data_IF_004403956689
#
_entry.id   IF_004403956689
#
_cell.length_a   1.000
_cell.length_b   1.000
_cell.length_c   1.000
_cell.angle_alpha   90.00
_cell.angle_beta   90.00
_cell.angle_gamma   90.00
#
_symmetry.space_group_name_H-M   'P 1'
#
loop_
_entity.id
_entity.type
_entity.pdbx_description
1 polymer ?
#
# COMPACT_ATOMS: atom_id res chain seq x y z
N UNK A 1 40.31 -40.20 -41.06
CA UNK A 1 40.41 -39.24 -42.49
C UNK A 1 39.53 -38.35 -42.51
N UNK A 2 39.64 -37.16 -42.44
CA UNK A 2 40.85 -36.10 -42.74
C UNK A 2 40.57 -35.03 -41.38
N UNK A 3 41.52 -34.06 -41.04
CA UNK A 3 42.14 -32.91 -40.53
C UNK A 3 41.62 -31.77 -41.61
N UNK A 4 42.19 -30.12 -40.71
CA UNK A 4 42.51 -29.29 -41.22
C UNK A 4 41.19 -28.16 -41.62
N UNK A 5 40.94 -27.26 -40.90
CA UNK A 5 41.21 -25.85 -41.52
C UNK A 5 41.42 -25.04 -40.37
N UNK A 6 42.00 -24.53 -39.64
CA UNK A 6 42.40 -23.12 -39.26
C UNK A 6 42.61 -22.59 -39.72
N UNK A 7 42.29 -21.27 -39.79
CA UNK A 7 42.77 -19.98 -40.71
C UNK A 7 43.77 -19.12 -39.96
N UNK A 8 44.59 -18.30 -41.05
CA UNK A 8 45.75 -17.80 -40.64
C UNK A 8 45.38 -16.74 -39.66
N UNK A 9 44.08 -16.63 -38.99
CA UNK A 9 44.14 -15.47 -38.09
C UNK A 9 44.45 -16.06 -36.35
N UNK A 10 44.10 -17.27 -36.79
CA UNK A 10 44.39 -17.86 -34.97
C UNK A 10 45.95 -17.57 -34.30
N UNK A 11 46.70 -17.72 -35.53
CA UNK A 11 47.98 -17.73 -35.20
C UNK A 11 48.98 -16.39 -34.51
N UNK A 12 48.52 -15.06 -35.10
CA UNK A 12 49.19 -13.88 -34.93
C UNK A 12 48.62 -13.46 -32.87
N UNK A 13 47.66 -13.68 -32.44
CA UNK A 13 47.39 -13.53 -30.94
C UNK A 13 48.12 -14.44 -30.10
N UNK A 14 49.00 -15.33 -30.72
CA UNK A 14 49.94 -16.67 -29.62
C UNK A 14 50.89 -15.76 -29.34
N UNK A 15 51.65 -14.64 -29.98
CA UNK A 15 53.15 -14.69 -29.53
C UNK A 15 53.30 -13.09 -29.42
N UNK A 16 52.56 -12.48 -28.57
CA UNK A 16 52.60 -11.29 -27.67
C UNK A 16 52.04 -11.29 -26.15
N UNK A 17 52.65 -12.90 -25.93
CA UNK A 17 52.43 -12.40 -24.50
C UNK A 17 53.85 -12.98 -24.00
N UNK A 18 55.37 -12.30 -23.69
CA UNK A 18 56.33 -12.26 -23.15
C UNK A 18 57.27 -11.66 -23.25
N UNK A 19 57.09 -10.28 -22.02
CA UNK A 19 58.02 -9.68 -21.48
C UNK A 19 57.52 -8.34 -21.02
N UNK A 20 57.57 -8.29 -19.66
CA UNK A 20 56.82 -7.11 -18.62
C UNK A 20 56.58 -7.43 -16.89
N UNK A 21 57.70 -7.41 -16.75
CA UNK A 21 57.19 -7.96 -14.50
C UNK A 21 57.11 -6.59 -14.73
N UNK A 22 55.54 -6.54 -13.82
CA UNK A 22 55.15 -5.36 -13.49
C UNK A 22 54.98 -5.61 -12.09
N UNK A 23 56.02 -4.53 -11.48
CA UNK A 23 56.40 -4.75 -10.06
C UNK A 23 55.05 -4.12 -8.96
N UNK A 24 54.91 -4.83 -8.10
CA UNK A 24 53.77 -5.15 -6.88
C UNK A 24 53.50 -3.58 -6.47
N UNK A 25 54.41 -2.45 -6.88
CA UNK A 25 54.37 -0.69 -6.93
C UNK A 25 52.89 -0.20 -7.19
N UNK A 26 52.76 -1.00 -8.52
CA UNK A 26 51.99 0.03 -9.12
C UNK A 26 50.51 -0.27 -9.33
N UNK A 27 49.70 -1.71 -8.49
CA UNK A 27 48.88 -1.94 -8.32
C UNK A 27 47.76 -1.12 -7.33
N UNK A 28 48.42 -0.36 -6.68
CA UNK A 28 47.95 0.46 -5.56
C UNK A 28 47.10 2.20 -5.93
N UNK A 29 47.39 2.40 -7.67
CA UNK A 29 47.30 3.84 -7.84
C UNK A 29 46.14 3.55 -8.83
N UNK A 30 45.72 2.70 -9.60
CA UNK A 30 44.38 2.72 -9.99
C UNK A 30 42.96 2.09 -9.75
N UNK A 31 42.64 2.40 -8.19
CA UNK A 31 41.38 2.01 -7.57
C UNK A 31 40.65 3.02 -7.51
N UNK A 32 40.83 4.71 -7.91
CA UNK A 32 40.38 5.93 -7.73
C UNK A 32 39.04 5.74 -9.12
N UNK A 33 37.67 5.37 -8.28
CA UNK A 33 36.64 5.82 -9.66
C UNK A 33 35.54 4.89 -9.29
N UNK A 34 35.10 3.75 -8.68
CA UNK A 34 34.35 2.91 -8.75
C UNK A 34 33.51 3.49 -7.71
N UNK A 35 32.54 4.52 -7.80
CA UNK A 35 31.69 4.91 -6.90
C UNK A 35 30.11 3.80 -6.67
N UNK A 36 30.71 2.87 -5.35
CA UNK A 36 29.73 2.22 -4.96
C UNK A 36 28.83 2.69 -4.37
N UNK A 37 27.77 2.98 -4.81
CA UNK A 37 26.58 3.35 -4.81
C UNK A 37 25.86 2.48 -3.37
N UNK A 38 25.85 3.13 -2.19
CA UNK A 38 25.50 2.23 -1.16
C UNK A 38 24.22 1.48 -1.52
N UNK A 39 24.53 -0.31 -1.70
CA UNK A 39 23.34 -0.76 -1.80
C UNK A 39 22.98 -0.69 -0.48
N UNK A 40 21.41 -0.02 -0.51
CA UNK A 40 20.56 0.37 0.91
C UNK A 40 20.31 -0.65 1.48
N UNK A 41 21.17 -1.29 2.53
CA UNK A 41 21.34 -1.91 3.45
C UNK A 41 19.93 -2.27 3.76
N UNK A 42 19.26 -3.89 3.29
CA UNK A 42 17.93 -4.30 4.08
C UNK A 42 17.48 -3.93 5.49
N UNK A 43 18.23 -3.28 6.42
CA UNK A 43 18.67 -2.83 7.89
C UNK A 43 17.61 -1.14 7.59
N UNK A 44 18.51 -0.82 6.49
CA UNK A 44 18.29 0.89 6.65
C UNK A 44 16.37 1.23 6.19
N UNK A 45 15.93 0.22 5.59
CA UNK A 45 14.56 0.16 5.51
C UNK A 45 13.57 0.30 6.53
N UNK A 46 13.83 -0.49 7.94
CA UNK A 46 13.12 -0.31 8.77
C UNK A 46 13.79 0.98 10.09
N UNK A 47 14.51 1.69 9.80
CA UNK A 47 14.63 2.46 10.33
C UNK A 47 13.33 3.49 10.68
N UNK A 48 13.06 3.86 11.89
CA UNK A 48 11.68 4.00 13.10
C UNK A 48 11.65 5.68 11.80
N UNK A 49 10.44 6.23 11.09
CA UNK A 49 10.38 7.33 10.92
C UNK A 49 9.74 8.05 11.32
N UNK A 50 10.04 9.62 11.98
CA UNK A 50 9.58 9.86 12.85
C UNK A 50 7.99 10.40 12.62
N UNK A 51 7.03 9.85 13.03
CA UNK A 51 5.33 10.10 13.03
C UNK A 51 5.31 11.48 13.23
N UNK A 52 4.69 12.39 12.68
CA UNK A 52 4.10 13.68 13.36
C UNK A 52 3.75 13.83 14.89
N UNK A 53 3.66 14.81 15.15
CA UNK A 53 3.18 14.70 16.33
C UNK A 53 1.56 14.61 16.71
N UNK A 54 0.93 14.95 15.79
CA UNK A 54 -0.30 14.31 15.59
C UNK A 54 -0.74 13.95 13.97
N UNK A 55 -1.03 13.25 14.04
CA UNK A 55 -1.47 12.86 12.54
C UNK A 55 -2.94 12.79 12.00
N UNK A 56 -3.42 13.85 11.24
CA UNK A 56 -4.56 14.52 10.96
C UNK A 56 -5.26 13.92 9.96
N UNK A 57 -6.52 13.54 10.40
CA UNK A 57 -7.73 12.67 9.78
C UNK A 57 -8.59 13.21 8.97
N UNK A 58 -9.04 13.73 8.01
CA UNK A 58 -10.58 14.68 7.74
C UNK A 58 -11.35 13.59 7.39
N UNK A 59 -12.54 14.07 8.08
CA UNK A 59 -13.77 13.10 7.41
C UNK A 59 -14.89 14.20 7.15
N UNK A 60 -15.53 13.63 6.50
CA UNK A 60 -16.68 13.98 5.84
C UNK A 60 -17.59 12.85 6.14
N UNK A 61 -19.08 13.61 6.62
CA UNK A 61 -20.43 12.41 6.66
C UNK A 61 -20.90 12.50 5.12
N UNK A 62 -20.98 11.85 4.43
CA UNK A 62 -21.65 11.75 3.32
C UNK A 62 -22.20 10.29 2.58
N UNK A 63 -23.42 9.89 1.67
CA UNK A 63 -23.69 9.49 1.01
C UNK A 63 -23.82 9.00 -0.21
N UNK A 64 -23.09 10.03 -0.68
CA UNK A 64 -22.26 10.67 -2.51
C UNK A 64 -20.44 10.51 -2.09
N UNK A 65 -20.28 9.35 -3.23
CA UNK A 65 -19.10 9.03 -3.11
C UNK A 65 -18.33 9.69 -4.03
N UNK A 66 -19.14 10.52 -5.10
CA UNK A 66 -17.89 11.67 -5.32
C UNK A 66 -17.98 13.15 -4.76
N UNK A 67 -18.55 13.00 -4.23
CA UNK A 67 -18.79 14.80 -3.69
C UNK A 67 -17.93 14.19 -2.23
N UNK A 68 -17.73 13.20 -1.81
CA UNK A 68 -17.30 12.88 -0.49
C UNK A 68 -15.59 12.60 -0.76
N UNK A 69 -15.27 12.13 -1.83
CA UNK A 69 -13.25 12.19 -2.25
C UNK A 69 -13.81 13.54 -2.29
N UNK A 70 -14.40 14.22 -3.27
CA UNK A 70 -13.92 16.05 -3.66
C UNK A 70 -13.80 16.44 -2.13
N UNK A 71 -14.49 16.63 -0.97
CA UNK A 71 -15.03 17.24 0.44
C UNK A 71 -13.54 16.93 1.21
N UNK A 72 -13.55 15.38 1.11
CA UNK A 72 -12.85 14.98 1.85
C UNK A 72 -11.09 15.39 1.51
N UNK A 73 -10.36 15.68 0.37
CA UNK A 73 -9.64 16.29 -0.11
C UNK A 73 -9.13 17.47 0.16
N UNK A 74 -10.50 18.25 -0.09
CA UNK A 74 -10.54 19.82 -0.03
C UNK A 74 -9.97 19.87 1.75
N UNK A 75 -11.01 19.11 2.61
CA UNK A 75 -10.56 19.70 3.92
C UNK A 75 -9.05 18.75 4.34
N UNK A 76 -8.28 17.77 3.77
CA UNK A 76 -6.95 16.86 4.02
C UNK A 76 -6.21 18.19 3.36
N UNK A 77 -5.92 18.49 2.34
CA UNK A 77 -5.20 19.32 1.69
C UNK A 77 -4.20 18.62 1.13
N UNK A 78 -4.03 17.65 0.17
CA UNK A 78 -2.88 17.07 0.32
C UNK A 78 -2.23 17.60 -0.64
N UNK A 79 -0.46 17.34 -0.03
CA UNK A 79 0.46 18.27 -0.45
C UNK A 79 1.59 17.52 -1.54
N UNK A 80 2.14 18.14 -2.22
CA UNK A 80 3.37 17.35 -3.19
C UNK A 80 2.50 16.37 -4.24
N UNK A 81 1.35 16.79 -4.79
CA UNK A 81 0.91 15.85 -6.05
C UNK A 81 1.53 16.35 -7.45
N UNK A 82 1.73 17.64 -7.38
CA UNK A 82 2.00 18.13 -8.57
C UNK A 82 3.17 17.87 -9.22
N UNK A 83 3.20 17.73 -10.36
CA UNK A 83 4.42 17.02 -11.53
C UNK A 83 4.87 15.58 -10.88
N UNK A 84 4.06 15.09 -10.26
CA UNK A 84 4.49 13.65 -9.84
C UNK A 84 3.83 12.65 -10.66
N UNK A 85 4.47 11.43 -10.96
CA UNK A 85 3.59 10.21 -11.18
C UNK A 85 3.45 9.09 -9.82
N UNK A 86 2.04 9.25 -9.76
CA UNK A 86 1.28 8.72 -9.03
C UNK A 86 0.61 7.11 -9.26
N UNK A 87 1.27 6.87 -8.17
CA UNK A 87 0.40 5.03 -8.06
C UNK A 87 -0.71 5.26 -7.40
N UNK A 88 -1.57 4.69 -7.70
CA UNK A 88 -3.08 4.28 -7.27
C UNK A 88 -3.03 2.98 -6.76
N UNK A 89 -2.89 2.17 -5.75
CA UNK A 89 -3.52 1.45 -5.18
C UNK A 89 -5.16 1.59 -4.55
N UNK A 90 -6.07 0.35 -5.32
CA UNK A 90 -7.17 0.46 -5.01
C UNK A 90 -7.51 -0.50 -4.18
N UNK A 91 -8.44 -1.57 -4.19
CA UNK A 91 -8.96 -2.70 -3.50
C UNK A 91 -10.09 -3.42 -4.25
N UNK A 92 -9.36 -4.08 -5.19
CA UNK A 92 -10.11 -5.15 -6.19
C UNK A 92 -9.65 -6.60 -5.53
N UNK A 93 -9.91 -6.56 -4.39
CA UNK A 93 -10.09 -8.07 -3.69
C UNK A 93 -10.59 -9.35 -4.57
N UNK A 94 -11.93 -8.75 -5.32
CA UNK A 94 -12.82 -9.22 -6.31
C UNK A 94 -13.40 -8.45 -7.65
N UNK A 95 -14.32 -8.80 -7.99
CA UNK A 95 -15.11 -7.87 -8.95
C UNK A 95 -16.44 -7.72 -7.81
N UNK A 96 -16.85 -8.29 -6.80
CA UNK A 96 -17.59 -7.39 -5.69
C UNK A 96 -18.09 -6.11 -5.75
N UNK A 97 -19.15 -5.97 -5.34
CA UNK A 97 -19.75 -4.12 -5.28
C UNK A 97 -19.34 -3.96 -4.40
N UNK A 98 -18.82 -2.52 -3.92
CA UNK A 98 -18.28 -1.88 -2.13
C UNK A 98 -19.37 -2.05 -1.37
N UNK A 99 -18.73 -2.21 0.12
CA UNK A 99 -17.16 -2.28 0.30
C UNK A 99 -16.69 -3.69 0.50
N UNK A 100 -16.66 -4.35 -0.54
CA UNK A 100 -16.62 -5.69 -1.30
C UNK A 100 -14.49 -5.40 -1.70
N UNK A 101 -15.23 -4.45 -2.75
CA UNK A 101 -14.33 -3.85 -3.56
C UNK A 101 -14.68 -2.03 -3.74
N UNK A 102 -13.45 -1.22 -4.15
CA UNK A 102 -13.01 0.00 -4.16
C UNK A 102 -14.50 0.05 -5.14
N UNK A 103 -15.23 1.22 -4.86
CA UNK A 103 -16.34 1.77 -6.16
C UNK A 103 -15.93 2.51 -7.07
N UNK A 104 -16.49 1.71 -8.46
CA UNK A 104 -16.18 2.62 -9.62
C UNK A 104 -15.85 4.52 -9.47
N UNK A 105 -17.12 5.12 -8.71
CA UNK A 105 -17.00 6.60 -8.45
C UNK A 105 -16.03 7.06 -7.30
N UNK A 106 -15.66 6.21 -6.52
CA UNK A 106 -15.07 6.44 -5.64
C UNK A 106 -13.24 6.63 -6.13
N UNK A 107 -12.87 5.56 -7.35
CA UNK A 107 -11.52 5.54 -8.00
C UNK A 107 -11.33 6.69 -8.94
N UNK A 108 -12.87 6.63 -9.68
CA UNK A 108 -13.03 7.63 -10.92
C UNK A 108 -12.44 9.50 -10.46
N UNK A 109 -13.17 9.73 -9.41
CA UNK A 109 -13.21 10.81 -8.18
C UNK A 109 -12.18 11.03 -8.01
N UNK A 110 -11.29 10.50 -7.17
CA UNK A 110 -9.71 10.01 -6.84
C UNK A 110 -9.12 10.30 -8.21
N UNK A 111 -8.82 10.11 -9.10
CA UNK A 111 -8.58 10.31 -10.37
C UNK A 111 -8.45 11.27 -10.95
N UNK A 112 -9.54 12.19 -11.20
CA UNK A 112 -10.02 13.13 -11.48
C UNK A 112 -9.19 14.27 -10.43
N UNK A 113 -9.11 14.22 -9.19
CA UNK A 113 -8.69 15.03 -8.28
C UNK A 113 -7.32 15.10 -7.99
N UNK A 114 -6.74 13.44 -8.36
CA UNK A 114 -5.06 13.42 -8.79
C UNK A 114 -4.84 14.61 -9.92
N UNK A 115 -5.55 14.58 -10.99
CA UNK A 115 -5.11 15.53 -12.27
C UNK A 115 -5.14 16.56 -11.97
N UNK A 116 -6.27 17.09 -11.42
CA UNK A 116 -6.51 18.79 -10.44
C UNK A 116 -5.11 19.39 -10.11
N UNK A 117 -4.82 18.53 -8.69
CA UNK A 117 -3.76 18.70 -8.40
C UNK A 117 -2.15 18.64 -9.17
N UNK A 118 -2.27 18.36 -10.58
CA UNK A 118 -1.25 18.42 -11.00
C UNK A 118 -0.62 17.18 -11.56
N UNK A 119 -1.24 16.05 -10.91
CA UNK A 119 -0.79 14.82 -10.95
C UNK A 119 0.50 14.56 -12.60
N UNK A 120 1.26 14.45 -12.93
CA UNK A 120 1.65 14.20 -14.07
C UNK A 120 1.58 12.92 -14.87
N UNK A 121 1.37 11.89 -14.41
CA UNK A 121 0.83 10.48 -14.76
C UNK A 121 0.07 10.24 -12.93
N UNK A 122 -1.18 9.19 -13.89
CA UNK A 122 -1.51 8.30 -12.72
C UNK A 122 -1.86 6.68 -13.43
N UNK A 123 -0.88 5.93 -12.14
CA UNK A 123 -1.07 4.58 -12.76
C UNK A 123 -1.78 3.92 -11.55
N UNK A 124 -3.11 2.99 -11.91
CA UNK A 124 -3.85 2.48 -11.10
C UNK A 124 -2.88 0.84 -11.16
N UNK A 125 -3.08 0.27 -9.82
CA UNK A 125 -1.56 -0.90 -9.76
C UNK A 125 -2.39 -2.15 -8.92
N UNK A 126 -2.80 -3.65 -9.06
CA UNK A 126 -3.63 -4.17 -8.08
C UNK A 126 -3.20 -5.73 -8.32
N UNK A 127 -2.82 -6.37 -7.43
CA UNK A 127 -3.34 -7.57 -7.80
C UNK A 127 -4.30 -8.60 -6.95
N UNK A 128 -5.44 -8.83 -7.45
CA UNK A 128 -6.42 -9.45 -6.13
C UNK A 128 -6.60 -10.26 -5.70
N UNK A 129 -7.42 -11.06 -5.19
CA UNK A 129 -7.33 -12.42 -3.93
C UNK A 129 -7.64 -13.09 -4.74
N UNK A 130 -8.59 -14.33 -4.31
CA UNK A 130 -8.29 -15.53 -5.10
C UNK A 130 -8.23 -15.48 -6.87
N UNK A 131 -9.66 -14.40 -7.54
CA UNK A 131 -9.43 -14.40 -8.75
C UNK A 131 -8.54 -13.88 -10.01
N UNK A 132 -8.32 -13.99 -10.87
CA UNK A 132 -7.64 -13.28 -11.91
C UNK A 132 -7.86 -11.85 -11.63
N UNK A 133 -6.71 -11.18 -11.76
CA UNK A 133 -6.98 -9.76 -11.67
C UNK A 133 -6.90 -8.79 -13.20
N UNK A 134 -6.34 -9.57 -13.82
CA UNK A 134 -7.04 -8.96 -14.59
C UNK A 134 -8.69 -8.79 -15.26
N UNK A 135 -9.55 -10.27 -15.05
CA UNK A 135 -10.63 -10.60 -15.09
C UNK A 135 -11.36 -10.04 -14.21
N UNK A 136 -10.73 -9.68 -13.06
CA UNK A 136 -11.61 -8.99 -12.28
C UNK A 136 -11.77 -7.25 -12.28
N UNK A 137 -10.48 -6.47 -13.04
CA UNK A 137 -10.11 -5.36 -13.66
C UNK A 137 -11.21 -5.62 -14.78
N UNK A 138 -11.19 -6.41 -15.52
CA UNK A 138 -12.23 -6.18 -16.59
C UNK A 138 -13.48 -6.54 -16.41
N UNK A 139 -14.27 -7.04 -15.63
CA UNK A 139 -15.67 -7.18 -14.74
C UNK A 139 -15.77 -5.40 -14.14
N UNK A 140 -15.04 -5.41 -13.68
CA UNK A 140 -15.30 -4.06 -13.16
C UNK A 140 -14.83 -2.48 -14.17
N UNK A 141 -14.93 -2.80 -15.07
CA UNK A 141 -14.68 -1.46 -16.39
C UNK A 141 -13.71 -0.54 -15.84
N UNK A 142 -12.61 -1.27 -15.57
CA UNK A 142 -11.21 -0.51 -15.26
C UNK A 142 -10.57 0.40 -16.55
N UNK A 143 -10.39 -0.96 -17.46
CA UNK A 143 -9.92 -0.49 -18.62
C UNK A 143 -10.42 0.67 -19.58
N UNK A 144 -12.04 0.45 -19.62
CA UNK A 144 -12.80 1.36 -20.16
C UNK A 144 -12.50 2.85 -19.15
N UNK A 145 -12.85 2.77 -17.99
CA UNK A 145 -12.26 4.04 -17.16
C UNK A 145 -11.12 4.42 -17.30
N UNK A 146 -9.81 3.94 -17.77
CA UNK A 146 -8.61 4.06 -17.25
C UNK A 146 -8.39 5.24 -19.15
N UNK A 147 -8.85 4.63 -20.12
CA UNK A 147 -9.50 5.32 -21.90
C UNK A 147 -9.75 6.72 -21.15
N UNK A 148 -11.06 6.50 -20.49
CA UNK A 148 -12.18 7.47 -20.34
C UNK A 148 -11.25 8.73 -19.27
N UNK A 149 -10.31 8.62 -18.24
CA UNK A 149 -9.89 9.36 -17.21
C UNK A 149 -8.88 9.51 -17.21
N UNK A 150 -8.00 8.87 -18.14
CA UNK A 150 -6.31 8.74 -18.78
C UNK A 150 -5.62 8.37 -17.56
N UNK A 151 -5.72 7.31 -17.16
CA UNK A 151 -4.28 6.91 -16.31
C UNK A 151 -4.27 5.48 -17.21
N UNK A 152 -3.13 4.59 -16.31
CA UNK A 152 -2.35 3.76 -16.75
C UNK A 152 -3.05 2.29 -16.14
N UNK A 153 -2.80 0.98 -16.58
CA UNK A 153 -3.02 0.33 -15.82
C UNK A 153 -2.31 -1.01 -15.65
N UNK A 154 -1.94 -1.31 -14.45
CA UNK A 154 -0.63 -2.33 -14.07
C UNK A 154 -1.33 -3.23 -13.26
N UNK A 155 -1.62 -4.85 -13.92
CA UNK A 155 -1.74 -6.19 -12.96
C UNK A 155 -0.32 -6.79 -12.37
N UNK A 156 -0.47 -6.47 -11.07
CA UNK A 156 0.88 -7.00 -10.14
C UNK A 156 0.96 -8.85 -11.08
N UNK A 157 0.33 -9.28 -11.18
CA UNK A 157 0.05 -10.38 -11.43
C UNK A 157 1.10 -10.91 -13.00
N UNK A 158 1.49 -9.97 -13.54
CA UNK A 158 1.90 -9.80 -14.61
C UNK A 158 3.23 -9.37 -13.90
N UNK A 159 3.65 -8.56 -13.26
CA UNK A 159 4.86 -8.18 -12.61
C UNK A 159 6.18 -9.21 -12.96
N UNK A 160 7.07 -8.82 -13.85
CA UNK A 160 8.25 -9.24 -14.09
C UNK A 160 8.96 -9.80 -12.71
N UNK A 161 9.72 -10.28 -12.83
CA UNK A 161 10.48 -11.39 -11.66
C UNK A 161 11.56 -9.98 -11.17
N UNK A 162 12.43 -9.67 -12.13
CA UNK A 162 13.34 -8.44 -11.88
C UNK A 162 12.73 -7.56 -10.96
N UNK A 163 11.37 -6.96 -11.25
CA UNK A 163 10.88 -5.47 -10.63
C UNK A 163 9.41 -5.76 -9.43
N UNK A 164 10.05 -7.48 -8.65
CA UNK A 164 9.81 -7.11 -7.21
C UNK A 164 11.18 -7.20 -6.33
N UNK A 165 10.89 -6.00 -5.67
CA UNK A 165 11.64 -5.90 -4.38
C UNK A 165 11.87 -6.55 -3.38
N UNK A 166 12.74 -7.30 -2.77
CA UNK A 166 12.82 -8.16 -1.95
C UNK A 166 12.71 -7.74 -0.71
N UNK A 167 12.18 -8.14 0.36
CA UNK A 167 12.48 -7.71 2.08
C UNK A 167 13.01 -8.93 2.69
N UNK A 168 13.87 -9.12 3.93
CA UNK A 168 14.39 -10.11 4.09
C UNK A 168 13.46 -10.78 5.55
N UNK A 169 13.75 -11.70 5.86
CA UNK A 169 12.85 -12.20 7.02
C UNK A 169 13.31 -11.44 8.26
N UNK A 170 14.27 -10.74 8.46
CA UNK A 170 14.89 -10.02 9.74
C UNK A 170 14.21 -9.89 10.55
N UNK A 171 13.59 -9.12 11.66
CA UNK A 171 12.45 -9.42 13.04
C UNK A 171 11.38 -9.68 12.53
N UNK A 172 10.92 -9.82 11.36
CA UNK A 172 9.66 -10.29 10.66
C UNK A 172 8.81 -11.24 11.27
N UNK A 173 7.37 -12.33 10.87
CA UNK A 173 6.73 -13.48 10.62
C UNK A 173 6.96 -13.72 9.74
N UNK A 174 7.47 -13.14 8.47
CA UNK A 174 7.81 -13.93 7.43
C UNK A 174 8.67 -14.55 7.34
N UNK A 175 8.65 -15.99 7.25
CA UNK A 175 9.81 -16.89 7.18
C UNK A 175 10.72 -16.79 6.08
N UNK A 176 10.64 -15.96 5.03
CA UNK A 176 11.53 -15.73 3.76
C UNK A 176 11.33 -14.51 3.86
N UNK A 177 10.65 -13.67 4.30
CA UNK A 177 10.56 -12.50 4.44
C UNK A 177 9.57 -12.23 2.87
N UNK A 178 9.02 -10.86 2.36
CA UNK A 178 8.33 -10.65 1.13
C UNK A 178 9.28 -9.85 0.06
N UNK A 179 8.04 -9.69 -1.01
CA UNK A 179 8.36 -8.84 -2.33
C UNK A 179 7.25 -7.54 -2.08
N UNK A 180 7.49 -6.74 -2.73
CA UNK A 180 6.60 -5.43 -3.33
C UNK A 180 6.86 -5.18 -4.46
N UNK A 181 5.82 -4.91 -5.20
CA UNK A 181 6.19 -4.32 -6.48
C UNK A 181 7.33 -3.07 -6.65
N UNK A 182 8.37 -3.08 -7.92
CA UNK A 182 9.04 -1.83 -7.68
C UNK A 182 8.62 -0.29 -8.03
N UNK A 183 7.16 -0.79 -8.95
CA UNK A 183 6.71 0.51 -9.41
C UNK A 183 5.86 1.04 -7.74
N UNK A 184 5.55 0.40 -6.47
CA UNK A 184 5.22 0.99 -5.37
C UNK A 184 6.52 1.16 -4.58
N UNK A 185 7.37 0.33 -4.27
CA UNK A 185 8.43 0.83 -3.47
C UNK A 185 9.20 2.06 -3.73
N UNK A 186 9.41 2.78 -5.36
CA UNK A 186 10.21 3.62 -6.02
C UNK A 186 9.34 4.69 -6.78
N UNK A 187 8.15 4.47 -6.23
CA UNK A 187 6.95 5.38 -6.45
C UNK A 187 7.31 7.14 -6.01
N UNK A 188 7.23 7.97 -6.70
CA UNK A 188 6.92 9.18 -6.45
C UNK A 188 5.75 9.95 -5.40
N UNK A 189 5.01 9.30 -5.68
CA UNK A 189 3.37 9.28 -4.72
C UNK A 189 2.46 8.28 -4.94
N UNK A 190 2.33 7.62 -3.74
CA UNK A 190 1.32 6.53 -3.77
C UNK A 190 0.10 6.57 -3.06
N UNK A 191 -0.65 6.56 -3.42
CA UNK A 191 -2.03 6.88 -3.11
C UNK A 191 -2.81 5.66 -2.57
N UNK A 192 -3.40 5.28 -1.79
CA UNK A 192 -4.40 4.04 -1.04
C UNK A 192 -5.67 4.26 -0.80
N UNK A 193 -6.16 3.55 -1.66
CA UNK A 193 -8.11 3.86 -1.68
C UNK A 193 -8.71 2.44 -1.00
N UNK A 194 -9.11 2.84 0.36
CA UNK A 194 -9.45 1.09 0.83
C UNK A 194 -10.99 1.76 1.11
N UNK A 195 -11.52 0.25 1.39
CA UNK A 195 -12.91 0.05 1.61
C UNK A 195 -13.04 -0.07 3.50
N UNK A 196 -13.57 -0.06 4.10
CA UNK A 196 -14.58 0.00 5.65
C UNK A 196 -15.02 -1.03 5.73
N UNK A 197 -14.36 -2.52 5.64
CA UNK A 197 -15.35 -3.22 6.15
C UNK A 197 -14.08 -4.30 7.26
N UNK A 198 -14.85 -5.53 8.34
CA UNK A 198 -14.61 -6.60 8.86
C UNK A 198 -14.02 -7.56 7.54
N UNK A 199 -13.04 -8.58 8.97
CA UNK A 199 -12.59 -9.93 7.23
C UNK A 199 -12.69 -11.15 8.56
N UNK A 200 -13.57 -12.22 7.99
CA UNK A 200 -14.12 -13.28 8.14
C UNK A 200 -12.83 -14.23 8.05
N UNK A 201 -11.85 -14.52 7.61
CA UNK A 201 -10.75 -14.93 7.25
C UNK A 201 -9.34 -14.50 8.09
N UNK A 202 -9.83 -14.30 9.39
CA UNK A 202 -8.62 -14.42 10.21
C UNK A 202 -8.11 -13.01 10.50
N UNK A 203 -8.27 -12.01 9.50
CA UNK A 203 -7.55 -10.90 9.14
C UNK A 203 -8.41 -9.37 10.28
N UNK A 204 -9.38 -9.65 10.90
CA UNK A 204 -10.52 -8.89 11.78
C UNK A 204 -10.93 -7.85 10.66
N UNK A 205 -10.34 -6.77 10.46
CA UNK A 205 -10.76 -6.18 9.33
C UNK A 205 -9.79 -6.07 7.99
N UNK A 206 -10.28 -5.36 7.03
CA UNK A 206 -9.70 -4.64 5.89
C UNK A 206 -10.01 -3.16 5.56
N UNK A 207 -8.60 -2.55 5.89
CA UNK A 207 -8.70 -1.00 5.51
C UNK A 207 -7.37 -0.53 4.93
N UNK A 208 -6.91 0.39 5.13
CA UNK A 208 -5.24 0.57 4.64
C UNK A 208 -4.33 -0.36 5.02
N UNK A 209 -3.94 -0.44 6.11
CA UNK A 209 -3.15 -1.44 6.65
C UNK A 209 -3.11 -2.91 5.61
N UNK A 210 -4.19 -3.33 5.54
CA UNK A 210 -4.65 -4.99 4.71
C UNK A 210 -4.48 -4.71 3.18
N UNK A 211 -4.52 -3.71 3.00
CA UNK A 211 -4.35 -3.25 1.56
C UNK A 211 -2.85 -3.85 1.00
N UNK A 212 -2.23 -3.66 1.63
CA UNK A 212 -0.75 -3.84 1.36
C UNK A 212 -0.61 -5.69 0.82
N UNK A 213 -1.24 -6.43 1.24
CA UNK A 213 -1.55 -7.92 0.78
C UNK A 213 -1.79 -8.14 -0.91
N UNK A 214 -2.67 -6.79 -1.58
CA UNK A 214 -2.88 -7.27 -2.50
C UNK A 214 -1.16 -6.12 -3.04
N UNK A 215 -0.20 -6.00 -2.60
CA UNK A 215 0.80 -5.82 -3.40
C UNK A 215 2.07 -6.86 -3.48
N UNK A 216 1.60 -8.28 -2.55
CA UNK A 216 2.40 -8.85 -2.62
C UNK A 216 2.37 -10.07 -3.53
N UNK A 217 2.78 -11.05 -4.21
CA UNK A 217 3.33 -12.18 -4.92
C UNK A 217 1.98 -12.81 -4.18
N UNK A 218 0.95 -13.63 -5.33
CA UNK A 218 -0.08 -14.52 -4.91
C UNK A 218 0.65 -15.73 -4.17
N UNK A 219 1.58 -16.39 -4.48
CA UNK A 219 2.49 -17.52 -4.04
C UNK A 219 2.66 -17.01 -2.52
N UNK A 220 3.42 -16.37 -1.84
CA UNK A 220 3.73 -15.89 -0.69
C UNK A 220 2.48 -15.64 0.04
N UNK A 221 0.99 -15.04 -0.38
CA UNK A 221 0.38 -14.99 0.66
C UNK A 221 -0.87 -16.31 1.16
N UNK A 222 -0.31 -17.41 0.68
CA UNK A 222 -1.28 -18.63 1.28
C UNK A 222 -0.24 -18.84 2.44
N UNK A 223 1.10 -18.97 2.55
CA UNK A 223 2.14 -18.82 3.72
C UNK A 223 1.33 -17.91 5.03
N UNK A 224 1.30 -16.26 4.38
CA UNK A 224 0.11 -15.60 5.74
C UNK A 224 -1.07 -16.06 6.21
N UNK A 225 -1.73 -16.47 4.84
CA UNK A 225 -3.29 -16.98 5.66
C UNK A 225 -3.63 -18.30 6.12
N UNK A 226 -1.75 -19.12 6.71
CA UNK A 226 -2.03 -20.01 7.15
C UNK A 226 -1.45 -20.07 8.84
N UNK A 227 -1.56 -18.74 8.64
CA UNK A 227 0.20 -18.06 9.92
C UNK A 227 -0.67 -17.75 11.21
N UNK A 228 -0.43 -17.95 12.30
CA UNK A 228 -1.40 -17.77 13.67
C UNK A 228 -0.95 -15.62 13.78
N UNK A 229 0.38 -15.68 12.82
CA UNK A 229 0.66 -14.39 12.99
C UNK A 229 -0.04 -13.45 11.66
N UNK A 230 -0.87 -14.34 11.17
CA UNK A 230 -1.07 -13.36 9.93
C UNK A 230 -1.49 -11.61 9.76
N UNK A 231 -2.42 -11.40 10.95
CA UNK A 231 -2.23 -10.15 11.71
C UNK A 231 -1.16 -9.19 11.63
N UNK A 232 -0.17 -10.00 12.06
CA UNK A 232 1.20 -9.05 11.86
C UNK A 232 2.22 -9.03 11.25
N UNK A 233 2.21 -10.30 10.39
CA UNK A 233 2.97 -10.02 9.13
C UNK A 233 2.18 -9.00 7.81
N UNK A 234 0.40 -8.57 8.13
CA UNK A 234 -0.12 -7.72 6.96
C UNK A 234 0.05 -6.48 7.46
N UNK A 235 0.49 -5.99 8.82
CA UNK A 235 1.37 -4.72 9.23
C UNK A 235 2.55 -4.90 8.74
N UNK A 236 3.71 -5.87 8.99
CA UNK A 236 5.01 -5.97 8.78
C UNK A 236 5.41 -5.43 7.09
N UNK A 237 4.29 -5.99 5.99
CA UNK A 237 4.24 -5.52 4.50
C UNK A 237 4.10 -4.08 4.55
N UNK A 238 3.51 -3.38 5.62
CA UNK A 238 3.46 -2.03 5.40
C UNK A 238 4.51 -1.19 5.66
N UNK A 239 5.75 -1.23 6.30
CA UNK A 239 7.22 -1.33 6.30
C UNK A 239 7.68 -0.99 4.79
N UNK A 240 7.72 -1.82 3.59
CA UNK A 240 7.95 -1.88 2.94
C UNK A 240 7.91 -0.69 2.05
N UNK A 241 7.24 0.11 1.75
CA UNK A 241 6.13 1.32 1.19
C UNK A 241 5.11 2.29 1.88
N UNK A 242 5.53 3.80 1.44
CA UNK A 242 4.29 4.53 2.43
C UNK A 242 3.53 5.14 1.15
N UNK A 243 2.09 5.40 1.64
CA UNK A 243 0.87 5.79 1.25
C UNK A 243 1.58 7.47 1.23
N UNK A 244 1.38 8.09 0.82
CA UNK A 244 1.00 9.86 0.86
C UNK A 244 -0.51 10.40 0.69
N UNK A 245 -0.88 9.80 0.73
CA UNK A 245 -2.73 9.56 0.84
C UNK A 245 -2.68 8.27 0.92
N UNK A 246 -4.36 8.54 1.89
CA UNK A 246 -4.73 7.11 1.53
C UNK A 246 -6.46 7.99 1.81
N UNK A 247 -7.08 7.61 0.99
CA UNK A 247 -8.40 7.64 1.18
C UNK A 247 -9.49 6.24 1.48
N UNK A 248 -10.30 6.16 2.59
CA UNK A 248 -11.34 5.66 3.10
C UNK A 248 -12.91 5.74 2.80
N UNK A 249 -12.69 4.89 1.94
CA UNK A 249 -14.39 4.39 1.44
C UNK A 249 -15.54 3.85 2.38
N UNK A 250 -16.35 4.77 3.18
CA UNK A 250 -16.73 3.76 4.46
C UNK A 250 -18.32 4.66 4.15
N UNK A 251 -18.71 4.82 2.82
CA UNK A 251 -19.96 5.23 2.70
C UNK A 251 -20.76 3.89 2.87
N UNK A 252 -20.22 2.32 2.47
CA UNK A 252 -20.88 1.72 2.84
C UNK A 252 -19.72 0.97 3.45
N UNK A 253 -20.04 0.23 4.93
CA UNK A 253 -19.19 -0.70 5.34
C UNK A 253 -19.71 -2.41 5.75
N UNK A 254 -18.92 -3.67 5.90
CA UNK A 254 -19.39 -4.45 5.98
C UNK A 254 -19.05 -4.40 7.96
N UNK A 255 -20.05 -4.53 9.07
CA UNK A 255 -19.58 -4.45 10.03
C UNK A 255 -19.48 -6.03 10.87
N UNK A 256 -19.77 -7.54 9.77
CA UNK A 256 -19.61 -8.22 10.25
C UNK A 256 -19.66 -9.21 8.91
N UNK A 257 -18.78 -10.10 8.78
CA UNK A 257 -18.15 -11.21 7.49
C UNK A 257 -17.11 -10.58 7.07
N UNK A 258 -16.87 -10.18 5.37
CA UNK A 258 -16.04 -9.83 4.84
C UNK A 258 -15.02 -10.97 4.21
N UNK A 259 -14.10 -10.58 3.51
CA UNK A 259 -14.06 -9.28 2.96
C UNK A 259 -14.35 -9.34 1.59
N UNK A 260 -15.71 -9.74 1.35
CA UNK A 260 -16.12 -9.70 -0.39
C UNK A 260 -18.19 -9.86 0.17
N UNK A 261 -18.29 -10.69 0.90
CA UNK A 261 -19.60 -10.34 1.91
C UNK A 261 -19.83 -10.55 3.31
N UNK A 262 -20.63 -9.52 3.73
CA UNK A 262 -20.94 -9.62 5.07
C UNK A 262 -22.46 -8.75 5.34
N UNK A 263 -22.37 -8.63 6.82
CA UNK A 263 -23.51 -7.54 6.90
C UNK A 263 -22.79 -6.23 6.66
N UNK A 264 -23.84 -5.62 5.95
CA UNK A 264 -23.92 -4.25 5.08
C UNK A 264 -24.55 -3.26 6.15
N UNK A 265 -23.95 -2.44 6.63
CA UNK A 265 -24.72 -1.24 6.94
C UNK A 265 -24.23 0.38 6.13
N UNK A 266 -24.67 1.29 6.61
CA UNK A 266 -24.69 2.31 5.95
C UNK A 266 -23.51 3.21 7.06
N UNK A 267 -22.31 3.22 6.47
CA UNK A 267 -21.32 3.90 7.32
C UNK A 267 -21.89 5.48 7.00
N UNK A 268 -21.43 6.16 5.60
CA UNK A 268 -22.32 6.92 5.60
C UNK A 268 -20.82 8.36 5.55
N UNK A 269 -19.92 7.98 5.13
CA UNK A 269 -18.37 8.53 5.62
C UNK A 269 -17.25 8.30 4.59
N UNK A 270 -16.45 9.22 4.23
CA UNK A 270 -15.63 9.60 3.97
C UNK A 270 -14.21 9.95 4.57
N UNK A 271 -13.25 9.13 4.81
CA UNK A 271 -12.01 9.54 5.84
C UNK A 271 -10.68 9.85 4.80
N UNK A 272 -9.82 11.06 4.73
CA UNK A 272 -8.84 10.65 3.94
C UNK A 272 -7.56 10.94 5.17
N UNK A 273 -6.05 10.46 5.03
CA UNK A 273 -5.14 10.83 5.68
C UNK A 273 -4.01 10.32 5.01
N UNK A 274 -2.77 10.45 5.57
CA UNK A 274 -0.88 9.83 5.19
C UNK A 274 -0.74 9.43 6.30
N UNK A 275 -1.38 8.99 7.18
CA UNK A 275 -0.63 8.11 8.75
C UNK A 275 -2.05 7.19 8.47
N UNK A 276 -1.53 5.60 7.97
CA UNK A 276 -2.08 4.19 7.65
C UNK A 276 -2.56 4.01 8.78
N UNK A 277 -2.18 3.98 9.90
CA UNK A 277 -2.53 3.50 11.71
C UNK A 277 -3.66 4.34 12.31
N UNK A 278 -3.46 6.01 11.97
CA UNK A 278 -4.13 6.56 12.56
C UNK A 278 -5.88 6.41 11.53
N UNK A 279 -5.53 6.52 9.87
CA UNK A 279 -6.80 6.54 9.21
C UNK A 279 -7.76 4.81 9.88
N UNK A 280 -6.86 4.01 10.08
CA UNK A 280 -7.36 2.42 10.02
C UNK A 280 -8.35 2.35 11.51
N UNK A 281 -7.77 3.20 12.47
CA UNK A 281 -7.86 3.75 13.76
C UNK A 281 -9.33 4.04 13.63
N UNK A 282 -9.62 5.46 13.02
CA UNK A 282 -10.60 6.02 12.55
C UNK A 282 -12.00 5.28 11.91
N UNK A 283 -11.10 4.38 11.01
CA UNK A 283 -11.71 3.28 10.22
C UNK A 283 -12.64 2.19 11.85
N UNK A 284 -11.92 1.85 12.62
CA UNK A 284 -12.27 0.98 13.37
C UNK A 284 -13.02 1.44 14.40
N UNK A 285 -12.71 3.16 14.85
CA UNK A 285 -14.06 3.48 15.55
C UNK A 285 -15.29 3.94 14.97
N UNK A 286 -15.22 3.85 13.59
CA UNK A 286 -16.52 4.11 12.98
C UNK A 286 -17.51 2.57 12.72
N UNK A 287 -16.84 1.41 12.63
CA UNK A 287 -16.76 -0.24 12.89
C UNK A 287 -17.57 -0.42 14.20
N UNK A 288 -17.22 0.40 15.18
CA UNK A 288 -17.37 0.17 16.51
C UNK A 288 -18.77 1.51 16.77
N UNK A 289 -18.79 2.24 16.39
CA UNK A 289 -20.05 3.21 16.26
C UNK A 289 -21.25 2.13 15.72
N UNK A 290 -20.96 2.00 14.13
CA UNK A 290 -22.03 1.48 13.53
C UNK A 290 -22.50 -0.47 14.43
N UNK A 291 -21.56 -0.63 15.31
CA UNK A 291 -21.98 -1.49 16.01
C UNK A 291 -21.47 -2.65 14.78
N UNK A 292 -20.49 -3.61 15.45
CA UNK A 292 -19.52 -4.45 14.92
C UNK A 292 -19.66 -5.86 14.91
N UNK A 293 -18.67 -6.95 14.82
CA UNK A 293 -18.84 -8.27 15.49
C UNK A 293 -17.96 -8.17 16.88
N UNK A 294 -17.69 -9.36 17.61
CA UNK A 294 -16.76 -8.98 19.13
C UNK A 294 -15.47 -9.16 18.71
N UNK A 295 -14.89 -9.69 17.90
CA UNK A 295 -13.16 -9.38 17.37
C UNK A 295 -12.66 -7.93 17.70
N UNK A 296 -14.22 -6.88 16.93
CA UNK A 296 -14.05 -5.41 16.57
C UNK A 296 -14.73 -5.41 17.93
N UNK A 297 -15.44 -5.55 18.59
CA UNK A 297 -16.26 -4.84 19.46
C UNK A 297 -15.84 -4.93 21.04
N UNK A 298 -14.78 -6.34 21.18
CA UNK A 298 -14.42 -6.57 22.57
C UNK A 298 -13.05 -6.22 22.80
N UNK A 299 -12.47 -5.56 21.83
CA UNK A 299 -11.07 -5.74 21.59
C UNK A 299 -11.06 -4.13 21.37
N UNK A 300 -9.87 -3.04 22.37
CA UNK A 300 -9.43 -1.62 22.20
C UNK A 300 -8.78 -1.64 20.72
N UNK A 301 -9.13 -0.73 20.15
CA UNK A 301 -8.43 -0.31 18.75
C UNK A 301 -6.74 -0.60 18.42
N UNK A 302 -6.38 0.30 19.84
CA UNK A 302 -5.09 0.13 19.63
C UNK A 302 -4.49 -1.06 20.02
N UNK A 303 -5.14 -2.21 20.84
CA UNK A 303 -4.57 -3.53 21.10
C UNK A 303 -5.43 -4.30 19.90
N UNK A 304 -5.54 -4.21 18.51
CA UNK A 304 -6.28 -4.97 17.28
C UNK A 304 -4.79 -5.15 16.81
N UNK A 305 -4.59 -6.16 16.53
CA UNK A 305 -3.17 -7.11 16.59
C UNK A 305 -2.16 -6.18 15.03
N UNK A 306 -3.32 -5.80 14.05
CA UNK A 306 -2.74 -5.10 13.29
C UNK A 306 -1.89 -3.66 13.47
N UNK A 307 -2.80 -3.02 14.37
CA UNK A 307 -2.81 -1.62 14.82
C UNK A 307 -1.57 -1.79 15.32
N UNK A 308 -1.55 -2.38 16.48
CA UNK A 308 -0.64 -2.62 17.71
C UNK A 308 1.24 -3.01 16.88
N UNK A 309 1.01 -4.16 16.07
CA UNK A 309 2.30 -4.31 15.28
C UNK A 309 2.73 -3.12 14.20
N UNK A 310 1.64 -2.04 13.70
CA UNK A 310 1.98 -1.30 13.01
C UNK A 310 2.67 -0.39 13.75
N UNK A 311 2.35 -0.32 15.42
CA UNK A 311 2.51 0.87 15.95
C UNK A 311 4.15 0.64 16.21
N UNK A 312 4.39 -1.08 17.09
CA UNK A 312 5.49 -1.46 17.39
C UNK A 312 6.69 -1.34 16.10
N UNK A 313 5.91 -1.33 14.77
CA UNK A 313 7.10 -0.57 13.66
C UNK A 313 6.92 0.29 13.56
N UNK A 314 6.59 1.46 14.16
CA UNK A 314 6.99 3.40 13.97
C UNK A 314 6.09 3.72 12.60
N UNK A 315 4.84 2.66 11.86
CA UNK A 315 4.55 3.04 11.09
C UNK A 315 3.27 3.97 11.17
N UNK A 316 2.99 4.48 12.21
CA UNK A 316 1.89 5.84 12.46
C UNK A 316 1.76 5.95 13.44
N UNK A 317 0.54 6.74 14.12
CA UNK A 317 0.26 7.16 15.52
C UNK A 317 0.20 6.20 16.50
N UNK A 318 0.66 6.57 17.46
CA UNK A 318 1.05 5.62 18.30
C UNK A 318 0.06 5.55 19.48
N UNK A 319 -1.33 6.54 19.40
CA UNK A 319 -2.26 6.35 19.84
C UNK A 319 -3.09 6.72 19.93
N UNK A 320 -4.81 7.32 20.49
CA UNK A 320 -5.77 8.44 20.39
C UNK A 320 -5.31 9.47 20.10
N UNK A 321 -4.32 9.78 21.52
CA UNK A 321 -3.86 11.56 21.88
C UNK A 321 -3.09 11.72 20.43
N UNK A 322 -2.41 10.68 19.69
CA UNK A 322 -1.49 11.27 18.43
C UNK A 322 -2.70 11.98 16.91
N UNK A 323 -4.13 11.75 17.24
CA UNK A 323 -5.05 11.79 15.94
C UNK A 323 -5.28 13.25 16.29
N UNK A 324 -5.79 13.23 15.34
CA UNK A 324 -6.57 14.59 15.19
C UNK A 324 -7.48 14.64 14.32
N UNK A 325 -9.01 14.43 14.31
CA UNK A 325 -10.12 14.65 13.52
C UNK A 325 -10.47 16.08 13.04
N UNK A 326 -10.43 15.94 11.88
CA UNK A 326 -10.91 17.28 11.14
C UNK A 326 -11.47 17.52 10.04
N UNK A 327 -13.10 17.81 10.83
CA UNK A 327 -14.28 17.96 10.32
C UNK A 327 -15.10 19.42 10.07
N UNK A 328 -14.86 19.74 8.41
CA UNK A 328 -15.58 21.18 8.21
C UNK A 328 -17.33 21.00 8.80
N UNK A 329 -18.23 20.68 8.45
CA UNK A 329 -19.95 20.79 8.73
C UNK A 329 -20.63 20.35 10.07
N UNK A 330 -21.27 20.44 10.32
CA UNK A 330 -22.11 20.25 12.06
C UNK A 330 -22.12 18.82 12.10
N UNK A 331 -22.97 18.53 10.78
CA UNK A 331 -22.68 16.53 10.96
C UNK A 331 -21.45 15.65 10.97
N UNK A 332 -20.80 16.32 10.36
CA UNK A 332 -19.17 15.83 10.46
C UNK A 332 -18.52 16.08 11.73
N UNK A 333 -18.53 16.96 12.18
CA UNK A 333 -17.94 17.10 13.82
C UNK A 333 -18.45 16.70 14.84
N UNK A 334 -19.83 16.50 14.34
CA UNK A 334 -20.87 15.70 15.79
C UNK A 334 -20.23 13.81 15.34
N UNK A 335 -20.91 13.56 14.59
CA UNK A 335 -19.51 12.21 13.79
C UNK A 335 -18.47 12.17 14.60
N UNK A 336 -17.23 13.25 14.38
CA UNK A 336 -15.61 13.38 15.01
C UNK A 336 -15.81 12.98 16.27
N UNK A 337 -17.06 14.13 16.92
CA UNK A 337 -16.55 14.44 18.33
C UNK A 337 -17.55 12.89 19.14
N UNK A 338 -17.90 11.84 18.28
CA UNK A 338 -18.32 10.45 19.28
C UNK A 338 -17.25 9.67 18.46
N UNK A 339 -16.94 9.15 17.47
CA UNK A 339 -15.42 8.99 17.08
C UNK A 339 -14.07 9.17 17.97
N UNK A 340 -13.88 10.30 18.38
CA UNK A 340 -12.90 10.78 19.95
C UNK A 340 -13.25 9.82 20.78
N UNK A 341 -14.61 10.39 21.37
CA UNK A 341 -14.54 9.44 22.51
C UNK A 341 -14.23 7.41 22.28
N UNK A 342 -15.02 7.15 21.43
CA UNK A 342 -14.28 5.27 20.64
C UNK A 342 -13.22 5.51 20.67
N UNK A 343 -12.14 6.02 20.11
CA UNK A 343 -11.06 6.00 19.87
C UNK A 343 -10.32 6.42 21.27
N UNK A 344 -10.67 6.95 22.56
CA UNK A 344 -10.09 7.17 23.71
C UNK A 344 -10.43 6.02 24.70
N UNK A 345 -11.89 5.72 24.77
CA UNK A 345 -12.17 4.51 25.51
C UNK A 345 -11.74 3.38 24.81
N UNK A 346 -11.22 3.09 23.65
CA UNK A 346 -10.98 2.04 22.48
C UNK A 346 -12.26 1.10 22.33
#
# INVERSE_FOLDING_TARGET
>A
MTADHLTSADREVAMRCRSGLIHRRDFVRSAAGVALLPLARPQDLWLPRRVPPRSRVALVRTADRRRGVSDVLRLFAPAGIDGKRVVVKPNFNSADEAPGSTHPDTLSQLVAELHERGARSVTVGESSGPPQTRGVMEQKGIFDMARAARFDVVDFEETPDADWVAFGAGSTHWPEGFHLPRLIVDSEYTVSTCCLKTHGFGGVFTMSLKLSVGLTPKTIRRTMHRSPDMRRMIAELNAGYRPRLIVLDGVSAFTDGGPSRGTLKAGNVMIAGDDRVAVDAVGLAVLKELGSNDAIMGRRIFEQEQIARAVELNLGARGPAEIELVAADAESRALAGRLERILAEG
#
